data_IF_644130185403
#
_entry.id   IF_644130185403
#
_cell.length_a   1.000
_cell.length_b   1.000
_cell.length_c   1.000
_cell.angle_alpha   90.00
_cell.angle_beta   90.00
_cell.angle_gamma   90.00
#
_symmetry.space_group_name_H-M   'P 1'
#
loop_
_entity.id
_entity.type
_entity.pdbx_description
1 polymer ?
#
# COMPACT_ATOMS: atom_id res chain seq x y z
N UNK A 1 -16.77 33.04 29.20
CA UNK A 1 -16.94 31.56 29.09
C UNK A 1 -15.61 31.34 28.13
N UNK A 2 -14.60 31.18 28.52
CA UNK A 2 -12.79 30.74 27.80
C UNK A 2 -13.36 29.38 27.21
N UNK A 3 -12.47 29.58 25.78
CA UNK A 3 -12.46 29.17 24.97
C UNK A 3 -12.26 27.61 24.75
N UNK A 4 -11.87 27.15 26.07
CA UNK A 4 -11.53 25.74 26.84
C UNK A 4 -12.63 25.06 27.06
N UNK A 5 -13.96 25.67 27.53
CA UNK A 5 -14.73 24.92 27.69
C UNK A 5 -15.68 24.89 26.89
N UNK A 6 -15.73 25.29 25.60
CA UNK A 6 -15.77 25.39 24.00
C UNK A 6 -15.39 24.06 23.28
N UNK A 7 -13.87 23.98 23.87
CA UNK A 7 -13.27 22.71 23.17
C UNK A 7 -13.23 20.89 23.65
N UNK A 8 -13.74 21.69 24.81
CA UNK A 8 -14.08 20.33 25.69
C UNK A 8 -15.34 19.81 25.40
N UNK A 9 -16.35 20.50 24.99
CA UNK A 9 -17.42 20.48 24.01
C UNK A 9 -17.57 19.64 22.99
N UNK A 10 -16.08 19.88 22.12
CA UNK A 10 -16.30 19.99 20.90
C UNK A 10 -15.77 18.34 20.74
N UNK A 11 -14.53 17.99 21.90
CA UNK A 11 -13.71 16.75 22.30
C UNK A 11 -15.19 15.52 22.49
N UNK A 12 -15.98 15.74 23.36
CA UNK A 12 -16.76 15.13 23.69
C UNK A 12 -17.81 14.96 22.93
N UNK A 13 -18.40 15.72 21.97
CA UNK A 13 -19.44 15.40 21.11
C UNK A 13 -18.01 14.37 20.27
N UNK A 14 -17.26 14.48 19.86
CA UNK A 14 -16.47 13.59 19.08
C UNK A 14 -16.39 12.35 19.39
N UNK A 15 -15.97 12.38 20.92
CA UNK A 15 -15.22 10.96 21.97
C UNK A 15 -16.86 10.28 21.52
N UNK A 16 -18.57 10.60 21.58
CA UNK A 16 -19.71 10.04 22.01
C UNK A 16 -19.82 9.35 20.34
N UNK A 17 -19.04 10.36 19.01
CA UNK A 17 -19.77 9.90 17.68
C UNK A 17 -18.70 8.58 17.65
N UNK A 18 -17.31 8.30 18.04
CA UNK A 18 -16.10 7.46 17.74
C UNK A 18 -16.46 6.21 18.31
N UNK A 19 -16.67 6.63 19.87
CA UNK A 19 -16.59 5.56 21.10
C UNK A 19 -17.36 4.04 20.90
N UNK A 20 -17.73 3.80 19.63
CA UNK A 20 -18.82 2.58 19.47
C UNK A 20 -18.12 2.08 18.67
N UNK A 21 -16.52 1.26 19.16
CA UNK A 21 -16.00 0.13 18.38
C UNK A 21 -17.26 -0.92 18.64
N UNK A 22 -17.69 -1.91 17.52
CA UNK A 22 -18.48 -2.92 17.57
C UNK A 22 -17.54 -3.93 18.16
N UNK A 23 -17.12 -4.35 19.38
CA UNK A 23 -16.39 -5.79 19.70
C UNK A 23 -16.91 -6.62 19.37
N UNK A 24 -16.66 -6.69 18.01
CA UNK A 24 -16.28 -8.57 16.68
C UNK A 24 -15.32 -9.10 17.75
N UNK A 25 -15.86 -10.19 18.02
CA UNK A 25 -14.86 -10.82 18.91
C UNK A 25 -13.63 -10.64 17.93
N UNK A 26 -12.57 -11.08 18.25
CA UNK A 26 -10.99 -10.93 17.18
C UNK A 26 -11.12 -11.84 16.92
N UNK A 27 -11.50 -13.05 17.73
CA UNK A 27 -11.46 -14.49 16.87
C UNK A 27 -12.61 -14.68 15.49
N UNK A 28 -13.65 -13.72 14.98
CA UNK A 28 -14.55 -13.60 14.11
C UNK A 28 -13.71 -12.74 13.22
N UNK A 29 -12.94 -11.72 13.10
CA UNK A 29 -12.17 -11.48 12.35
C UNK A 29 -10.71 -11.73 11.92
N UNK A 30 -9.90 -12.83 12.75
CA UNK A 30 -9.82 -13.72 12.50
C UNK A 30 -9.85 -14.70 11.84
N UNK A 31 -11.06 -15.44 12.20
CA UNK A 31 -11.56 -16.84 11.15
C UNK A 31 -12.23 -15.67 10.31
N UNK A 32 -12.52 -14.71 9.73
CA UNK A 32 -12.49 -13.98 8.66
C UNK A 32 -11.52 -13.86 7.90
N UNK A 33 -10.55 -13.59 8.38
CA UNK A 33 -9.27 -13.66 7.38
C UNK A 33 -8.71 -15.36 7.32
N UNK A 34 -9.27 -16.49 8.16
CA UNK A 34 -8.60 -17.39 8.04
C UNK A 34 -9.50 -18.54 6.97
N UNK A 35 -10.59 -17.94 6.61
CA UNK A 35 -11.71 -18.89 6.24
C UNK A 35 -11.32 -18.37 4.37
N UNK A 36 -10.78 -17.48 4.02
CA UNK A 36 -11.12 -16.82 3.03
C UNK A 36 -10.10 -17.54 2.01
N UNK A 37 -10.28 -18.87 1.32
CA UNK A 37 -9.29 -19.64 0.35
C UNK A 37 -9.02 -18.65 -0.99
N UNK A 38 -7.79 -18.50 -0.98
CA UNK A 38 -6.89 -18.06 -2.69
C UNK A 38 -7.83 -18.64 -3.29
N UNK A 39 -7.98 -17.99 -4.45
CA UNK A 39 -8.55 -18.60 -6.08
C UNK A 39 -7.47 -18.50 -7.08
N UNK A 40 -7.21 -19.59 -7.68
CA UNK A 40 -6.11 -19.34 -8.98
C UNK A 40 -6.54 -18.36 -9.80
N UNK A 41 -5.53 -17.11 -9.95
CA UNK A 41 -5.86 -16.42 -11.33
C UNK A 41 -4.63 -16.34 -12.18
N UNK A 42 -5.49 -16.09 -13.66
CA UNK A 42 -3.93 -15.85 -14.40
C UNK A 42 -3.62 -14.13 -14.28
N UNK A 43 -2.20 -14.22 -13.31
CA UNK A 43 -1.72 -13.11 -13.77
C UNK A 43 -0.85 -12.67 -14.59
N UNK A 44 -0.69 -11.17 -15.01
CA UNK A 44 0.13 -10.55 -16.34
C UNK A 44 0.80 -10.03 -15.78
N UNK A 45 2.50 -9.84 -16.00
CA UNK A 45 3.31 -8.96 -15.61
C UNK A 45 3.29 -7.93 -16.71
N UNK A 46 2.92 -6.27 -15.75
CA UNK A 46 3.01 -5.25 -16.65
C UNK A 46 4.08 -5.14 -17.25
N UNK A 47 5.39 -5.27 -17.06
CA UNK A 47 6.50 -5.14 -17.38
C UNK A 47 7.10 -5.80 -18.74
N UNK A 48 7.24 -7.21 -18.83
CA UNK A 48 7.42 -8.29 -19.80
C UNK A 48 5.88 -8.67 -20.33
N UNK A 49 4.62 -8.54 -20.30
CA UNK A 49 3.91 -9.44 -20.73
C UNK A 49 3.92 -10.72 -20.55
N UNK A 50 4.53 -11.59 -19.34
CA UNK A 50 4.56 -12.98 -19.14
C UNK A 50 3.28 -13.42 -18.20
N UNK A 51 2.89 -14.49 -18.12
CA UNK A 51 1.46 -14.52 -17.75
C UNK A 51 1.76 -15.63 -16.90
N UNK A 52 1.24 -15.91 -15.82
CA UNK A 52 1.62 -17.15 -14.40
C UNK A 52 0.41 -17.44 -13.74
N UNK A 53 -0.27 -18.65 -13.73
CA UNK A 53 -1.05 -18.70 -12.40
C UNK A 53 -0.17 -18.41 -10.90
N UNK A 54 -1.57 -17.97 -10.16
CA UNK A 54 -1.38 -17.93 -8.89
C UNK A 54 -2.15 -17.42 -8.02
N UNK A 55 -2.15 -18.27 -6.86
CA UNK A 55 -3.02 -17.59 -5.63
C UNK A 55 -3.65 -16.45 -5.51
N UNK A 56 -4.63 -15.93 -5.77
CA UNK A 56 -4.76 -14.46 -5.40
C UNK A 56 -6.21 -14.20 -4.57
N UNK A 57 -6.45 -13.27 -3.37
CA UNK A 57 -6.56 -13.66 -2.37
C UNK A 57 -8.29 -13.24 -3.00
N UNK A 58 -9.66 -13.68 -1.89
CA UNK A 58 -10.76 -13.25 -2.59
C UNK A 58 -11.16 -12.27 -2.65
N UNK A 59 -10.65 -11.15 -1.99
CA UNK A 59 -10.81 -9.67 -2.24
C UNK A 59 -10.82 -9.29 -3.38
N UNK A 60 -10.00 -9.76 -4.21
CA UNK A 60 -10.20 -9.29 -5.82
C UNK A 60 -10.90 -9.90 -6.45
N UNK A 61 -11.37 -11.18 -6.47
CA UNK A 61 -12.16 -11.68 -7.15
C UNK A 61 -13.54 -11.10 -6.82
N UNK A 62 -14.08 -10.91 -5.39
CA UNK A 62 -15.55 -10.61 -5.07
C UNK A 62 -15.28 -8.78 -5.33
N UNK A 63 -14.65 -7.87 -6.03
CA UNK A 63 -14.62 -6.47 -6.40
C UNK A 63 -14.94 -7.04 -7.54
N UNK A 64 -13.85 -7.88 -8.73
CA UNK A 64 -14.15 -8.13 -10.08
C UNK A 64 -15.62 -9.06 -10.18
N UNK A 65 -16.34 -9.68 -9.22
CA UNK A 65 -17.62 -9.99 -9.15
C UNK A 65 -18.83 -8.84 -9.25
N UNK A 66 -18.53 -7.89 -8.35
CA UNK A 66 -19.07 -6.70 -7.81
C UNK A 66 -19.23 -6.02 -9.48
N UNK A 67 -18.23 -6.14 -10.79
CA UNK A 67 -18.17 -5.14 -11.61
C UNK A 67 -18.74 -6.01 -12.86
N UNK A 68 -19.05 -7.41 -11.91
CA UNK A 68 -19.69 -8.45 -13.10
C UNK A 68 -18.61 -8.84 -14.30
N UNK A 69 -17.54 -8.42 -13.41
CA UNK A 69 -15.97 -9.07 -14.49
C UNK A 69 -16.11 -10.56 -14.21
N UNK A 70 -16.66 -11.62 -15.50
CA UNK A 70 -16.44 -12.89 -16.01
C UNK A 70 -15.28 -13.35 -15.65
N UNK A 71 -14.55 -13.19 -16.45
CA UNK A 71 -12.85 -13.31 -16.59
C UNK A 71 -11.95 -12.32 -16.21
N UNK A 72 -11.90 -11.44 -14.95
CA UNK A 72 -11.07 -10.17 -14.36
C UNK A 72 -9.59 -10.62 -14.82
N UNK A 73 -8.62 -9.78 -15.26
CA UNK A 73 -7.66 -9.65 -15.71
C UNK A 73 -6.97 -8.93 -14.65
N UNK A 74 -5.70 -9.70 -14.30
CA UNK A 74 -5.06 -9.21 -12.73
C UNK A 74 -3.75 -9.32 -13.55
N UNK A 75 -3.30 -7.85 -12.94
CA UNK A 75 -2.04 -7.29 -13.34
C UNK A 75 -0.92 -7.65 -12.14
N UNK A 76 0.30 -8.19 -12.54
CA UNK A 76 1.29 -8.36 -11.19
C UNK A 76 2.41 -8.28 -11.58
N UNK A 77 3.51 -7.86 -10.77
CA UNK A 77 4.97 -7.40 -11.36
C UNK A 77 5.07 -9.55 -11.49
N UNK A 78 6.22 -9.98 -12.22
CA UNK A 78 6.99 -11.17 -12.06
C UNK A 78 8.32 -11.06 -10.90
N UNK A 79 8.59 -12.10 -10.87
CA UNK A 79 9.58 -11.77 -9.63
C UNK A 79 11.19 -11.25 -10.22
N UNK A 80 10.90 -11.97 -11.70
CA UNK A 80 12.12 -11.07 -12.07
C UNK A 80 11.59 -9.61 -12.68
N UNK A 81 11.21 -9.56 -12.68
CA UNK A 81 10.87 -7.95 -13.10
C UNK A 81 10.77 -6.77 -11.44
N UNK A 82 10.57 -7.62 -10.18
CA UNK A 82 10.33 -7.13 -8.83
C UNK A 82 12.05 -6.81 -8.58
N UNK A 83 13.20 -7.94 -9.12
CA UNK A 83 14.31 -8.13 -8.66
C UNK A 83 14.89 -6.60 -9.38
N UNK A 84 14.94 -7.06 -10.82
CA UNK A 84 15.21 -5.70 -11.70
C UNK A 84 14.63 -4.23 -11.17
N UNK A 85 13.71 -3.86 -10.85
CA UNK A 85 13.40 -2.65 -10.17
C UNK A 85 13.79 -2.32 -9.17
N UNK A 86 13.94 -3.64 -7.93
CA UNK A 86 14.33 -3.35 -6.85
C UNK A 86 16.02 -2.76 -6.71
N UNK A 87 16.45 -3.37 -7.46
CA UNK A 87 18.17 -3.08 -8.15
C UNK A 87 18.06 -1.49 -8.86
N UNK A 88 17.35 -1.39 -9.69
CA UNK A 88 17.24 -0.24 -10.23
C UNK A 88 16.97 1.04 -9.18
N UNK A 89 16.06 0.53 -8.21
CA UNK A 89 15.78 1.73 -6.81
C UNK A 89 17.02 1.83 -6.02
N UNK A 90 17.32 0.65 -5.65
CA UNK A 90 18.81 0.24 -5.08
C UNK A 90 19.86 1.61 -5.27
N UNK A 91 20.10 1.59 -7.00
CA UNK A 91 21.19 1.89 -7.47
C UNK A 91 20.80 3.14 -7.15
N UNK A 92 19.77 3.72 -7.85
CA UNK A 92 19.33 4.95 -7.87
C UNK A 92 19.70 5.75 -6.50
N UNK A 93 18.66 5.22 -5.65
CA UNK A 93 19.44 5.77 -3.98
C UNK A 93 20.42 6.33 -3.87
N UNK A 94 21.47 5.00 -4.09
CA UNK A 94 23.00 5.17 -4.00
C UNK A 94 23.61 6.36 -5.04
N UNK A 95 23.20 6.66 -6.01
CA UNK A 95 22.84 7.93 -6.98
C UNK A 95 22.61 9.18 -6.65
N UNK A 96 21.38 8.96 -5.84
CA UNK A 96 21.33 10.18 -5.15
C UNK A 96 22.12 10.62 -4.05
N UNK A 97 22.22 9.59 -2.72
CA UNK A 97 23.54 9.52 -1.81
C UNK A 97 24.79 10.18 -2.13
N UNK A 98 25.51 9.65 -3.17
CA UNK A 98 26.84 10.38 -3.95
C UNK A 98 26.15 11.58 -4.15
N UNK A 99 25.08 11.91 -5.43
CA UNK A 99 24.68 13.54 -5.66
C UNK A 99 24.86 14.67 -4.64
N UNK A 100 24.00 14.24 -3.36
CA UNK A 100 23.80 14.87 -1.96
C UNK A 100 25.18 15.24 -1.31
N UNK A 101 25.78 14.04 -1.10
CA UNK A 101 27.05 14.09 -0.70
C UNK A 101 28.26 15.22 -1.36
N UNK A 102 27.98 15.22 -3.23
CA UNK A 102 29.26 16.12 -3.78
C UNK A 102 29.11 16.98 -4.06
N UNK A 103 27.39 17.58 -3.39
CA UNK A 103 27.15 18.66 -3.51
C UNK A 103 27.51 19.67 -2.28
N UNK A 104 27.58 18.83 -1.17
CA UNK A 104 28.17 19.24 -0.12
C UNK A 104 29.69 19.32 -0.09
N UNK A 105 30.49 19.24 -1.27
CA UNK A 105 32.21 18.72 -1.28
C UNK A 105 32.49 20.01 -2.21
N UNK A 106 31.72 20.62 -2.75
CA UNK A 106 31.64 21.84 -3.61
C UNK A 106 32.37 23.23 -2.58
N UNK A 107 33.43 23.65 -3.06
CA UNK A 107 34.18 24.79 -2.11
C UNK A 107 33.31 25.73 -2.96
N UNK A 108 32.99 26.66 -2.59
CA UNK A 108 32.33 28.11 -3.12
C UNK A 108 33.04 28.84 -3.98
N UNK A 109 33.66 28.55 -5.22
CA UNK A 109 35.03 29.40 -5.73
C UNK A 109 34.40 30.36 -6.36
N UNK A 110 34.79 31.39 -5.44
CA UNK A 110 34.25 33.12 -5.77
C UNK A 110 33.24 33.69 -6.12
N UNK A 111 33.22 34.88 -5.81
CA UNK A 111 32.93 36.46 -6.01
C UNK A 111 33.57 37.22 -4.49
N UNK A 112 34.08 38.31 -4.28
CA UNK A 112 34.98 38.90 -4.54
C UNK A 112 36.24 39.23 -3.92
#
# INVERSE_FOLDING_TARGET
MTNEDEMDRLMDKHAAKVSKPKEKPLKDLVDAWELEEDREARLVCPQCGKSRIAKVPKSWWALAEKRGEKAPFWRSPCECCIELEGDRKAKESKATEVSEALELQLPTMGEE
#
